data_IF_174842454957
#
_entry.id   IF_174842454957
#
_cell.length_a   1.000
_cell.length_b   1.000
_cell.length_c   1.000
_cell.angle_alpha   90.00
_cell.angle_beta   90.00
_cell.angle_gamma   90.00
#
_symmetry.space_group_name_H-M   'P 1'
#
loop_
_entity.id
_entity.type
_entity.pdbx_description
1 polymer ?
#
# COMPACT_ATOMS: atom_id res chain seq x y z
N UNK A 1 2.15 -31.20 20.36
CA UNK A 1 1.51 -30.87 19.13
C UNK A 1 1.17 -29.19 18.69
N UNK A 2 2.17 -29.29 17.46
CA UNK A 2 3.03 -27.83 16.80
C UNK A 2 1.85 -27.03 16.48
N UNK A 3 2.09 -25.64 17.06
CA UNK A 3 1.28 -24.73 16.32
C UNK A 3 1.54 -24.36 14.87
N UNK A 4 0.61 -24.68 14.18
CA UNK A 4 0.62 -23.69 12.49
C UNK A 4 1.09 -22.34 12.75
N UNK A 5 1.95 -21.81 12.17
CA UNK A 5 1.68 -20.38 11.52
C UNK A 5 0.35 -19.81 11.11
N UNK A 6 -0.50 -19.63 11.71
CA UNK A 6 -1.49 -18.43 10.89
C UNK A 6 -1.04 -17.35 10.88
N UNK A 7 -1.17 -16.78 9.72
CA UNK A 7 -1.21 -14.99 9.37
C UNK A 7 -1.17 -14.17 10.57
N UNK A 8 -0.21 -13.81 10.48
CA UNK A 8 -0.36 -12.59 12.22
C UNK A 8 -1.62 -12.04 12.16
N UNK A 9 -2.12 -12.04 13.17
CA UNK A 9 -4.10 -11.21 13.36
C UNK A 9 -4.14 -10.20 12.68
N UNK A 10 -2.94 -9.08 12.56
CA UNK A 10 -2.79 -7.67 12.20
C UNK A 10 -3.44 -7.67 10.67
N UNK A 11 -3.12 -9.12 10.08
CA UNK A 11 -3.01 -8.67 8.57
C UNK A 11 -4.42 -9.23 8.15
N UNK A 12 -5.01 -10.35 8.85
CA UNK A 12 -5.82 -11.45 9.03
C UNK A 12 -7.34 -10.82 8.54
N UNK A 13 -7.91 -9.30 9.48
CA UNK A 13 -9.19 -9.41 9.44
C UNK A 13 -9.85 -8.90 7.95
N UNK A 14 -9.04 -8.38 6.79
CA UNK A 14 -9.20 -8.73 6.04
C UNK A 14 -8.57 -9.34 4.46
N UNK A 15 -8.44 -10.32 4.64
CA UNK A 15 -7.94 -11.41 3.41
C UNK A 15 -8.28 -11.07 1.76
N UNK A 16 -9.78 -10.71 1.32
CA UNK A 16 -9.93 -10.07 0.18
C UNK A 16 -10.02 -8.51 0.22
N UNK A 17 -8.85 -7.36 0.15
CA UNK A 17 -9.85 -5.95 0.19
C UNK A 17 -10.84 -5.35 -1.11
N UNK A 18 -11.42 -6.44 -2.32
CA UNK A 18 -12.49 -6.06 -2.20
C UNK A 18 -13.82 -6.14 -1.28
N UNK A 19 -13.88 -7.37 -0.72
CA UNK A 19 -14.93 -7.55 0.02
C UNK A 19 -15.22 -6.27 1.30
N UNK A 20 -14.05 -5.40 1.45
CA UNK A 20 -14.37 -4.57 2.20
C UNK A 20 -14.34 -3.16 1.56
N UNK A 21 -14.11 -3.35 0.78
CA UNK A 21 -14.45 -2.49 -0.50
C UNK A 21 -15.90 -2.42 -1.14
N UNK A 22 -16.18 -3.43 -1.13
CA UNK A 22 -17.38 -3.68 -1.42
C UNK A 22 -18.59 -2.85 -0.72
N UNK A 23 -18.34 -3.14 1.17
CA UNK A 23 -19.28 -2.92 2.27
C UNK A 23 -18.68 -0.98 2.06
N UNK A 24 -17.37 -0.84 1.72
CA UNK A 24 -17.54 0.78 2.05
C UNK A 24 -18.34 1.41 1.24
N UNK A 25 -18.35 0.76 -0.08
CA UNK A 25 -18.92 1.19 -1.14
C UNK A 25 -20.13 1.82 -1.25
N UNK A 26 -21.03 1.19 -0.60
CA UNK A 26 -22.02 1.29 0.16
C UNK A 26 -23.00 2.42 1.15
N UNK A 27 -21.92 2.50 1.81
CA UNK A 27 -21.73 3.29 2.98
C UNK A 27 -21.05 5.01 3.18
N UNK A 28 -20.62 5.17 1.25
CA UNK A 28 -19.33 6.06 1.12
C UNK A 28 -20.36 6.32 -0.33
N UNK A 29 -20.00 8.08 -0.73
CA UNK A 29 -20.16 8.84 -1.84
C UNK A 29 -19.15 8.88 -2.60
N UNK A 30 -17.89 9.88 -2.14
CA UNK A 30 -16.89 10.55 -2.37
C UNK A 30 -15.58 9.82 -2.43
N UNK A 31 -15.36 9.35 -0.94
CA UNK A 31 -13.79 8.13 -0.84
C UNK A 31 -13.59 7.43 -1.85
N UNK A 32 -12.53 7.47 -2.66
CA UNK A 32 -12.19 6.38 -3.69
C UNK A 32 -11.33 5.05 -2.66
N UNK A 33 -11.65 4.06 -3.12
CA UNK A 33 -11.74 2.81 -2.46
C UNK A 33 -10.23 2.12 -3.07
N UNK A 34 -9.47 2.04 -2.09
CA UNK A 34 -8.06 1.00 -3.02
C UNK A 34 -7.42 0.13 -2.32
N UNK A 35 -7.20 -1.11 -3.30
CA UNK A 35 -6.03 -1.79 -2.74
C UNK A 35 -4.68 -1.42 -2.54
N UNK A 36 -4.44 -1.31 -1.10
CA UNK A 36 -3.14 -1.38 -0.43
C UNK A 36 -2.21 -2.14 -0.46
N UNK A 37 -2.34 -3.41 -0.79
CA UNK A 37 -2.06 -3.82 -2.05
C UNK A 37 -3.13 -5.11 -2.36
N UNK A 38 -2.67 -5.60 -3.57
CA UNK A 38 -3.13 -7.13 -4.15
C UNK A 38 -1.97 -7.95 -4.50
N UNK A 39 -1.54 -8.42 -3.53
CA UNK A 39 -0.29 -9.63 -4.22
C UNK A 39 -0.84 -10.35 -5.02
N UNK A 40 -0.44 -9.55 -6.46
CA UNK A 40 -0.99 -9.90 -7.58
C UNK A 40 -0.61 -11.41 -7.51
N UNK A 41 0.79 -12.10 -7.74
CA UNK A 41 0.74 -13.84 -7.81
C UNK A 41 -0.16 -14.71 -7.09
N UNK A 42 -0.65 -13.93 -5.86
CA UNK A 42 -1.11 -15.18 -5.15
C UNK A 42 -2.89 -15.04 -5.74
N UNK A 43 -3.40 -14.76 -6.54
CA UNK A 43 -4.81 -14.18 -7.54
C UNK A 43 -4.36 -15.26 -8.98
N UNK A 44 -5.81 -15.12 -9.51
CA UNK A 44 -6.30 -15.12 -10.92
C UNK A 44 -6.76 -13.33 -11.02
N UNK A 45 -5.91 -13.25 -12.19
CA UNK A 45 -5.80 -11.52 -12.87
C UNK A 45 -7.42 -10.98 -13.47
N UNK A 46 -7.93 -12.49 -13.39
CA UNK A 46 -9.84 -12.40 -14.36
C UNK A 46 -10.43 -12.53 -13.14
N UNK A 47 -10.20 -13.27 -11.42
CA UNK A 47 -11.11 -13.28 -10.50
C UNK A 47 -10.58 -11.44 -9.81
N UNK A 48 -9.42 -10.79 -9.95
CA UNK A 48 -9.31 -9.77 -9.65
C UNK A 48 -10.65 -8.62 -10.32
N UNK A 49 -9.92 -8.90 -11.50
CA UNK A 49 -10.78 -7.59 -12.21
C UNK A 49 -12.21 -8.10 -11.97
N UNK A 50 -13.06 -9.17 -12.05
CA UNK A 50 -14.50 -9.37 -11.37
C UNK A 50 -14.92 -8.65 -10.63
N UNK A 51 -14.12 -9.17 -9.54
CA UNK A 51 -14.20 -8.63 -7.88
C UNK A 51 -14.25 -6.88 -8.08
N UNK A 52 -13.28 -6.69 -8.31
CA UNK A 52 -13.05 -5.00 -8.26
C UNK A 52 -13.80 -4.45 -9.66
N UNK A 53 -14.24 -4.66 -10.51
CA UNK A 53 -15.52 -4.10 -11.46
C UNK A 53 -17.14 -4.18 -10.78
N UNK A 54 -16.78 -5.17 -9.86
CA UNK A 54 -18.59 -5.05 -9.27
C UNK A 54 -18.40 -4.30 -8.15
N UNK A 55 -16.83 -4.04 -7.48
CA UNK A 55 -17.16 -2.84 -6.76
C UNK A 55 -16.87 -1.34 -7.19
N UNK A 56 -16.76 -1.55 -8.15
CA UNK A 56 -17.08 -0.22 -9.32
C UNK A 56 -17.93 0.32 -9.35
N UNK A 57 -19.01 -1.00 -9.94
CA UNK A 57 -20.47 -0.48 -10.09
C UNK A 57 -21.26 -0.27 -8.66
N UNK A 58 -20.39 -0.53 -7.84
CA UNK A 58 -21.42 -0.48 -6.48
C UNK A 58 -21.13 1.25 -5.94
N UNK A 59 -19.37 1.38 -6.47
CA UNK A 59 -19.39 2.76 -5.82
C UNK A 59 -19.36 3.98 -6.92
N UNK A 60 -20.24 3.56 -8.21
CA UNK A 60 -20.34 4.59 -9.38
C UNK A 60 -18.72 5.00 -9.33
N UNK A 61 -18.16 4.13 -9.77
CA UNK A 61 -16.81 4.37 -10.54
C UNK A 61 -15.08 4.90 -9.91
N UNK A 62 -15.32 4.48 -8.56
CA UNK A 62 -14.31 5.09 -7.34
C UNK A 62 -13.72 4.14 -7.03
N UNK A 63 -12.93 3.28 -7.38
CA UNK A 63 -11.88 2.18 -7.17
C UNK A 63 -10.87 2.70 -7.81
N UNK A 64 -9.58 2.08 -7.15
CA UNK A 64 -8.10 2.22 -7.89
C UNK A 64 -7.46 0.57 -7.17
N UNK A 65 -6.76 0.21 -7.69
CA UNK A 65 -6.00 -1.06 -7.63
C UNK A 65 -4.06 -0.86 -7.43
N UNK A 66 -3.45 -0.59 -6.23
CA UNK A 66 -1.88 -1.35 -6.12
C UNK A 66 -1.97 -2.55 -6.31
N UNK A 67 -0.92 -2.91 -7.16
CA UNK A 67 -0.56 -4.46 -6.91
C UNK A 67 1.06 -4.34 -6.45
N UNK A 68 0.82 -5.33 -5.63
CA UNK A 68 2.40 -5.71 -4.66
C UNK A 68 3.08 -7.22 -5.56
N UNK A 69 3.94 -7.74 -5.36
CA UNK A 69 4.99 -8.71 -5.32
C UNK A 69 4.54 -10.04 -5.06
N UNK A 70 4.14 -9.45 -3.71
CA UNK A 70 4.85 -10.27 -2.20
C UNK A 70 6.13 -10.26 -2.16
N UNK A 71 6.45 -10.68 -0.97
CA UNK A 71 7.92 -10.97 0.10
C UNK A 71 8.09 -11.87 0.45
N UNK A 72 6.94 -12.45 1.58
CA UNK A 72 7.11 -13.49 2.50
C UNK A 72 6.84 -14.55 1.78
N UNK A 73 7.17 -15.66 1.69
CA UNK A 73 7.31 -17.17 0.89
C UNK A 73 6.08 -18.19 1.80
N UNK A 74 6.57 -17.54 3.30
CA UNK A 74 4.69 -18.43 3.66
C UNK A 74 3.15 -18.05 3.22
N UNK A 75 3.12 -16.55 2.50
CA UNK A 75 2.14 -16.46 2.37
C UNK A 75 1.59 -16.97 0.79
N UNK A 76 2.92 -17.58 -0.14
CA UNK A 76 2.61 -18.31 -1.50
C UNK A 76 1.95 -19.49 -0.89
N UNK A 77 2.07 -20.16 0.76
CA UNK A 77 1.25 -21.35 0.43
C UNK A 77 -0.44 -21.76 -0.07
N UNK A 78 -0.68 -20.43 -0.83
CA UNK A 78 -1.38 -20.51 -1.32
C UNK A 78 -1.21 -20.47 -3.28
N UNK A 79 0.04 -20.46 -3.23
CA UNK A 79 0.27 -20.04 -4.72
C UNK A 79 2.22 -20.84 -4.99
N UNK A 80 2.52 -21.84 -4.48
CA UNK A 80 3.71 -22.23 -3.85
C UNK A 80 4.69 -22.34 -5.35
N UNK A 81 4.24 -22.54 -6.34
CA UNK A 81 5.25 -22.29 -7.62
C UNK A 81 5.48 -20.95 -8.02
N UNK A 82 4.58 -19.73 -7.86
CA UNK A 82 4.28 -18.80 -7.93
C UNK A 82 5.45 -17.87 -7.72
N UNK A 83 6.36 -18.16 -6.43
CA UNK A 83 7.09 -17.27 -5.83
C UNK A 83 8.34 -17.17 -6.06
N UNK A 84 9.18 -17.74 -6.74
CA UNK A 84 10.25 -17.64 -7.65
C UNK A 84 10.02 -16.24 -8.86
N UNK A 85 9.11 -16.53 -9.86
CA UNK A 85 8.83 -15.58 -10.57
C UNK A 85 7.64 -14.50 -10.57
N UNK A 86 7.70 -14.71 -8.92
CA UNK A 86 6.61 -13.42 -8.56
C UNK A 86 6.40 -12.06 -9.39
N UNK A 87 7.84 -11.71 -9.77
CA UNK A 87 7.87 -10.37 -10.01
C UNK A 87 7.57 -9.83 -11.30
N UNK A 88 7.95 -11.30 -12.15
CA UNK A 88 7.56 -11.19 -13.36
C UNK A 88 5.70 -11.53 -14.02
N UNK A 89 5.28 -12.30 -12.83
CA UNK A 89 4.04 -12.74 -12.78
C UNK A 89 3.34 -11.73 -12.67
N UNK A 90 3.57 -10.76 -11.47
CA UNK A 90 3.05 -9.12 -10.88
C UNK A 90 2.92 -8.42 -12.44
N UNK A 91 3.99 -8.41 -13.84
CA UNK A 91 3.96 -7.18 -14.04
C UNK A 91 3.04 -8.09 -15.24
N UNK A 92 3.00 -9.01 -15.55
CA UNK A 92 2.65 -9.87 -16.63
C UNK A 92 0.40 -9.77 -16.27
N UNK A 93 0.37 -9.92 -15.23
CA UNK A 93 -0.61 -10.05 -14.52
C UNK A 93 -1.63 -8.36 -14.40
N UNK A 94 -0.37 -7.31 -14.14
CA UNK A 94 -1.12 -5.97 -14.49
C UNK A 94 -1.11 -5.87 -15.90
N UNK A 95 -0.64 -6.21 -16.87
CA UNK A 95 -0.79 -5.98 -18.41
C UNK A 95 -2.55 -7.13 -18.94
N UNK A 96 -2.50 -8.42 -17.94
CA UNK A 96 -4.09 -8.45 -18.24
C UNK A 96 -5.05 -7.95 -17.12
N UNK A 97 -4.57 -7.27 -16.53
CA UNK A 97 -5.54 -6.41 -15.33
C UNK A 97 -6.07 -5.69 -16.43
N UNK A 98 -5.36 -4.85 -17.17
CA UNK A 98 -5.83 -3.94 -17.73
C UNK A 98 -6.34 -4.38 -19.03
N UNK A 99 -6.03 -5.64 -19.62
CA UNK A 99 -6.88 -5.76 -21.08
C UNK A 99 -8.28 -6.38 -20.46
N UNK A 100 -8.60 -6.76 -19.37
CA UNK A 100 -10.00 -7.80 -18.88
C UNK A 100 -11.02 -6.60 -18.63
N UNK A 101 -9.73 -4.93 -18.15
CA UNK A 101 -10.66 -4.04 -17.26
C UNK A 101 -11.57 -3.58 -18.91
N UNK A 102 -10.54 -3.25 -20.36
CA UNK A 102 -10.80 -2.42 -21.31
C UNK A 102 -11.48 -3.62 -21.90
N UNK A 103 -12.36 -4.77 -21.96
CA UNK A 103 -13.02 -5.77 -22.13
C UNK A 103 -12.15 -6.35 -23.19
N UNK A 104 -11.41 -6.23 -23.35
CA UNK A 104 -10.78 -7.80 -24.16
C UNK A 104 -10.82 -9.52 -24.07
N UNK A 105 -10.78 -9.73 -25.05
CA UNK A 105 -11.20 -10.96 -24.05
C UNK A 105 -9.82 -12.39 -24.25
N UNK A 106 -9.80 -12.86 -22.88
CA UNK A 106 -8.65 -13.82 -22.57
C UNK A 106 -8.56 -15.02 -23.30
N UNK A 107 -7.63 -15.53 -23.31
CA UNK A 107 -7.47 -17.13 -23.85
C UNK A 107 -7.25 -17.83 -23.18
N UNK A 108 -7.73 -18.96 -22.46
CA UNK A 108 -7.77 -20.11 -21.42
C UNK A 108 -7.84 -21.19 -22.00
N UNK A 109 -8.06 -22.14 -21.19
CA UNK A 109 -8.64 -23.74 -21.66
C UNK A 109 -9.91 -24.15 -20.56
N UNK A 110 -10.69 -24.25 -20.78
CA UNK A 110 -11.91 -24.67 -20.03
C UNK A 110 -11.24 -26.45 -19.34
N UNK A 111 -12.53 -26.47 -18.34
CA UNK A 111 -12.56 -27.88 -17.87
C UNK A 111 -12.01 -29.03 -18.58
N UNK A 112 -12.54 -28.89 -19.82
CA UNK A 112 -12.08 -30.04 -20.93
C UNK A 112 -10.91 -29.72 -21.72
N UNK A 113 -9.98 -28.63 -21.61
CA UNK A 113 -8.80 -28.70 -21.93
C UNK A 113 -9.36 -27.76 -23.02
N UNK A 114 -10.40 -27.52 -23.64
CA UNK A 114 -10.19 -26.82 -24.67
C UNK A 114 -10.15 -25.12 -24.89
N UNK A 115 -9.42 -24.75 -25.49
CA UNK A 115 -9.27 -23.35 -25.92
C UNK A 115 -10.44 -22.29 -26.06
N UNK A 116 -10.68 -21.57 -25.16
CA UNK A 116 -11.52 -20.51 -24.90
C UNK A 116 -11.59 -19.40 -24.54
N UNK A 117 -12.17 -18.21 -25.18
CA UNK A 117 -11.68 -17.19 -24.84
C UNK A 117 -13.00 -16.15 -24.06
N UNK A 118 -12.67 -15.63 -23.15
CA UNK A 118 -13.50 -15.12 -21.77
C UNK A 118 -13.04 -13.41 -21.48
N UNK A 119 -13.96 -13.14 -21.06
CA UNK A 119 -14.42 -11.50 -20.34
C UNK A 119 -14.46 -11.31 -19.69
N UNK A 120 -14.69 -10.48 -18.43
CA UNK A 120 -15.05 -10.39 -17.04
C UNK A 120 -16.43 -9.83 -17.23
N UNK A 121 -16.94 -9.98 -16.20
CA UNK A 121 -18.73 -8.92 -15.91
C UNK A 121 -18.52 -9.27 -14.13
N UNK A 122 -19.55 -7.72 -13.69
CA UNK A 122 -20.16 -6.73 -14.80
C UNK A 122 -19.05 -6.34 -15.19
N UNK A 123 -19.55 -5.40 -16.50
CA UNK A 123 -18.38 -4.29 -16.93
C UNK A 123 -18.11 -3.13 -16.25
N UNK A 124 -17.04 -2.75 -15.62
CA UNK A 124 -16.81 -1.49 -14.98
C UNK A 124 -17.33 -0.51 -15.45
N UNK A 125 -17.91 0.41 -14.75
CA UNK A 125 -17.96 2.04 -14.79
C UNK A 125 -16.61 2.64 -15.48
N UNK A 126 -15.72 2.92 -14.65
CA UNK A 126 -14.83 3.67 -14.93
C UNK A 126 -14.02 2.81 -16.44
N UNK A 127 -13.81 3.57 -17.71
CA UNK A 127 -12.73 3.33 -18.64
C UNK A 127 -11.91 2.45 -18.38
N UNK A 128 -10.95 2.75 -17.10
CA UNK A 128 -9.70 2.52 -16.61
C UNK A 128 -9.11 2.97 -15.16
N UNK A 129 -9.09 2.08 -14.12
CA UNK A 129 -8.88 2.16 -13.31
C UNK A 129 -7.43 2.88 -12.63
N UNK A 130 -6.94 3.59 -12.02
CA UNK A 130 -5.67 4.28 -11.45
C UNK A 130 -5.19 2.93 -11.04
N UNK A 131 -3.77 3.40 -11.61
CA UNK A 131 -3.14 1.14 -10.94
C UNK A 131 -1.52 1.85 -10.58
N UNK A 132 -1.06 1.16 -9.13
CA UNK A 132 0.32 1.51 -8.40
C UNK A 132 1.07 0.23 -8.60
N UNK A 133 1.91 0.47 -8.66
CA UNK A 133 2.94 -0.79 -7.82
C UNK A 133 3.98 -0.21 -6.45
N UNK A 134 3.52 -1.17 -5.90
CA UNK A 134 4.23 -0.95 -4.82
C UNK A 134 5.08 -1.52 -4.72
N UNK A 135 6.03 -0.57 -4.39
CA UNK A 135 7.92 -0.04 -4.74
C UNK A 135 8.38 -0.02 -3.25
N UNK A 136 9.28 -1.23 -3.04
CA UNK A 136 10.44 -1.23 -1.70
C UNK A 136 11.40 0.02 -2.72
N UNK A 137 12.66 0.04 -1.20
CA UNK A 137 13.64 0.71 -1.55
C UNK A 137 14.96 1.21 -2.99
N UNK A 138 14.50 0.25 -3.28
CA UNK A 138 15.12 -0.09 -4.72
C UNK A 138 14.72 0.82 -6.05
N UNK A 139 15.88 1.55 -6.62
CA UNK A 139 15.22 2.73 -7.53
C UNK A 139 14.88 2.31 -8.55
N UNK A 140 15.38 1.36 -9.07
CA UNK A 140 14.84 0.20 -10.26
C UNK A 140 13.32 0.00 -10.68
N UNK A 141 12.67 -0.24 -9.41
CA UNK A 141 11.31 -0.47 -9.10
C UNK A 141 10.36 0.94 -9.72
N UNK A 142 11.10 1.79 -9.07
CA UNK A 142 10.18 3.74 -8.92
C UNK A 142 10.46 3.45 -10.65
N UNK A 143 11.54 3.24 -11.66
CA UNK A 143 11.89 3.65 -12.94
C UNK A 143 10.98 2.75 -13.62
N UNK A 144 10.65 1.09 -13.45
CA UNK A 144 10.10 0.43 -13.97
C UNK A 144 8.59 1.03 -14.06
N UNK A 145 8.05 1.27 -12.91
CA UNK A 145 6.48 1.90 -12.87
C UNK A 145 6.47 2.94 -13.73
N UNK A 146 7.60 3.78 -13.66
CA UNK A 146 7.39 4.93 -14.46
C UNK A 146 7.11 4.68 -15.86
N UNK A 147 8.28 3.63 -16.21
CA UNK A 147 8.18 3.57 -17.92
C UNK A 147 6.58 2.70 -17.98
N UNK A 148 6.06 2.13 -17.48
CA UNK A 148 4.90 1.47 -17.45
C UNK A 148 3.78 2.35 -17.22
N UNK A 149 3.63 3.53 -16.86
CA UNK A 149 2.52 4.50 -16.60
C UNK A 149 2.33 4.29 -15.25
N UNK A 150 2.59 3.25 -14.60
CA UNK A 150 2.23 3.03 -12.95
C UNK A 150 1.84 3.90 -12.54
N UNK A 151 1.46 4.58 -11.73
CA UNK A 151 1.51 5.01 -10.12
C UNK A 151 2.48 4.01 -9.23
N UNK A 152 3.04 4.67 -8.10
CA UNK A 152 3.82 4.10 -6.94
C UNK A 152 3.64 4.39 -6.18
N UNK A 153 3.24 3.34 -4.78
CA UNK A 153 2.97 2.85 -3.66
C UNK A 153 4.10 2.54 -2.67
N UNK A 154 4.88 3.32 -1.78
CA UNK A 154 6.19 3.20 -0.81
C UNK A 154 5.26 3.21 0.38
N UNK A 155 6.50 2.90 1.22
CA UNK A 155 6.26 3.81 2.55
C UNK A 155 7.36 4.16 3.19
N UNK A 156 7.59 4.68 4.26
CA UNK A 156 8.91 5.15 4.58
C UNK A 156 9.59 3.91 5.63
N UNK A 157 9.12 2.78 6.12
CA UNK A 157 9.42 2.03 7.12
C UNK A 157 10.62 1.48 7.02
N UNK A 158 11.54 1.46 5.66
CA UNK A 158 13.14 1.33 6.09
C UNK A 158 14.24 1.93 4.74
N UNK A 159 13.82 3.50 5.08
CA UNK A 159 14.13 4.55 3.54
C UNK A 159 14.16 5.94 4.61
N UNK A 160 14.99 7.16 4.35
CA UNK A 160 14.44 8.61 4.52
C UNK A 160 13.71 9.11 3.45
N UNK A 161 13.58 10.12 3.85
CA UNK A 161 12.70 11.09 3.00
C UNK A 161 14.00 11.60 1.83
N UNK A 162 15.01 11.93 1.72
CA UNK A 162 16.30 12.52 1.31
C UNK A 162 16.98 11.18 0.60
N UNK A 163 16.43 9.64 0.80
CA UNK A 163 16.33 9.00 -0.21
C UNK A 163 15.26 8.81 -1.33
N UNK A 164 14.27 9.18 -0.93
CA UNK A 164 12.72 8.99 -1.73
C UNK A 164 12.86 10.00 -2.58
N UNK A 165 13.48 11.03 -2.57
CA UNK A 165 13.78 11.59 -3.98
C UNK A 165 14.13 11.81 -5.05
N UNK A 166 15.48 11.15 -5.06
CA UNK A 166 15.95 10.89 -6.33
C UNK A 166 15.39 9.12 -7.13
N UNK A 167 14.65 8.52 -5.96
CA UNK A 167 13.93 7.94 -6.81
C UNK A 167 13.01 8.28 -7.52
N UNK A 168 12.43 9.12 -6.51
CA UNK A 168 11.14 9.65 -7.61
C UNK A 168 11.49 10.44 -8.71
N UNK A 169 12.67 10.66 -8.39
CA UNK A 169 13.70 11.50 -10.01
C UNK A 169 13.42 10.32 -11.04
N UNK A 170 14.42 9.24 -10.47
CA UNK A 170 14.00 8.42 -11.66
C UNK A 170 12.71 7.87 -12.28
N UNK A 171 11.98 7.92 -11.13
CA UNK A 171 10.60 7.26 -11.56
C UNK A 171 9.70 8.43 -13.08
N UNK A 172 10.16 9.47 -12.24
CA UNK A 172 9.72 11.18 -13.12
C UNK A 172 10.58 11.00 -14.80
N UNK A 173 11.57 10.71 -14.45
CA UNK A 173 12.68 10.40 -15.64
C UNK A 173 11.98 9.38 -16.67
N UNK A 174 11.98 8.05 -16.03
CA UNK A 174 11.44 6.84 -16.84
C UNK A 174 10.32 7.23 -17.57
N UNK A 175 8.95 7.97 -16.78
CA UNK A 175 7.75 8.23 -17.62
C UNK A 175 8.00 9.22 -18.88
N UNK A 176 8.80 9.86 -18.25
CA UNK A 176 9.38 11.03 -19.84
C UNK A 176 10.09 10.42 -20.88
N UNK A 177 10.82 9.52 -20.85
CA UNK A 177 11.50 8.54 -21.36
C UNK A 177 10.54 7.57 -22.24
N UNK A 178 9.17 6.90 -21.95
CA UNK A 178 7.92 6.41 -22.39
C UNK A 178 7.39 6.90 -23.30
N UNK A 179 7.42 8.18 -23.11
CA UNK A 179 6.63 9.39 -23.93
C UNK A 179 5.61 9.65 -22.86
N UNK A 180 4.93 9.43 -21.64
CA UNK A 180 4.59 10.15 -20.73
C UNK A 180 4.72 11.44 -20.01
N UNK A 181 3.59 11.80 -19.88
CA UNK A 181 3.71 13.06 -18.80
C UNK A 181 4.35 12.57 -17.80
N UNK A 182 5.41 13.05 -17.58
CA UNK A 182 5.87 13.14 -15.84
C UNK A 182 5.10 13.51 -14.86
N UNK A 183 4.15 14.36 -15.07
CA UNK A 183 3.55 15.28 -13.77
C UNK A 183 2.21 14.22 -13.34
N UNK A 184 1.69 13.80 -14.64
CA UNK A 184 0.39 12.60 -14.31
C UNK A 184 0.62 11.78 -13.66
N UNK A 185 1.64 10.98 -13.22
CA UNK A 185 2.54 10.13 -12.27
C UNK A 185 1.93 10.45 -10.81
N UNK A 186 1.21 9.46 -10.00
CA UNK A 186 0.91 9.54 -8.00
C UNK A 186 1.88 8.83 -7.80
N UNK A 187 2.34 9.52 -6.61
CA UNK A 187 3.65 8.89 -5.50
C UNK A 187 3.07 9.28 -4.56
N UNK A 188 2.12 7.58 -3.86
CA UNK A 188 1.53 7.48 -2.49
C UNK A 188 2.95 7.32 -1.46
N UNK A 189 2.68 7.99 -0.33
CA UNK A 189 3.85 7.05 0.53
C UNK A 189 2.63 6.70 1.77
N UNK A 190 2.81 5.50 1.91
CA UNK A 190 1.98 5.43 3.49
C UNK A 190 2.83 5.06 4.89
N UNK A 191 2.18 6.01 5.70
CA UNK A 191 2.42 6.46 6.98
C UNK A 191 1.79 5.94 8.10
N UNK A 192 2.67 5.59 8.98
CA UNK A 192 2.10 5.29 10.09
C UNK A 192 1.57 6.80 10.87
N UNK A 193 -0.01 7.30 10.99
CA UNK A 193 -0.98 8.13 11.71
C UNK A 193 -0.81 8.64 12.98
N UNK A 194 -0.58 8.96 13.36
CA UNK A 194 -1.65 10.13 15.25
C UNK A 194 -1.11 11.23 15.14
N UNK A 195 -2.08 12.22 15.42
CA UNK A 195 -2.10 13.43 15.11
C UNK A 195 -2.85 13.93 16.49
N UNK A 196 -2.61 14.93 17.20
CA UNK A 196 -3.35 15.14 18.64
C UNK A 196 -2.29 16.80 18.92
N UNK A 197 -3.01 17.37 19.96
CA UNK A 197 -2.84 18.67 20.63
C UNK A 197 -1.35 19.25 20.45
N UNK A 198 -0.51 17.79 21.60
CA UNK A 198 0.83 18.09 21.42
C UNK A 198 1.67 17.13 21.20
N UNK A 199 2.55 17.09 20.86
CA UNK A 199 3.80 15.98 20.59
C UNK A 199 3.81 15.11 21.58
N UNK A 200 4.30 15.45 22.77
CA UNK A 200 3.96 15.06 24.16
C UNK A 200 3.11 13.59 24.53
N UNK A 201 1.72 14.51 24.16
CA UNK A 201 0.70 13.92 24.65
C UNK A 201 0.66 12.68 23.25
N UNK A 202 0.55 13.24 22.15
CA UNK A 202 0.54 11.85 21.26
C UNK A 202 1.63 10.87 21.31
N UNK A 203 3.04 11.23 21.78
CA UNK A 203 4.23 9.87 22.53
C UNK A 203 3.48 9.21 23.35
N UNK A 204 3.05 9.71 24.39
CA UNK A 204 2.52 9.15 25.47
C UNK A 204 1.07 8.13 25.16
N UNK A 205 0.02 8.42 24.27
CA UNK A 205 -0.56 7.84 23.44
C UNK A 205 -0.17 6.30 22.87
N UNK A 206 0.77 6.56 21.92
CA UNK A 206 1.13 6.03 20.89
C UNK A 206 2.27 4.62 21.30
N UNK A 207 2.87 5.28 22.60
CA UNK A 207 4.33 4.51 22.64
C UNK A 207 4.02 3.09 22.67
N UNK A 208 3.15 2.87 23.89
CA UNK A 208 2.43 1.25 23.90
C UNK A 208 2.46 0.43 23.10
N UNK A 209 1.68 0.68 22.76
CA UNK A 209 0.73 0.06 21.16
C UNK A 209 1.65 0.29 20.31
N UNK A 210 2.34 1.23 19.45
CA UNK A 210 2.94 1.44 18.70
C UNK A 210 4.55 0.50 19.08
N UNK A 211 4.98 -0.02 19.83
CA UNK A 211 5.94 -0.82 20.41
C UNK A 211 5.10 -1.68 20.08
N UNK A 212 4.35 -2.65 20.68
CA UNK A 212 3.86 -3.62 20.70
C UNK A 212 3.73 -4.32 18.71
N UNK A 213 3.41 -3.36 18.47
CA UNK A 213 3.31 -3.34 16.65
C UNK A 213 4.13 -3.72 16.18
N UNK A 214 5.49 -3.27 16.45
CA UNK A 214 7.13 -3.43 15.74
C UNK A 214 7.17 -4.40 15.92
N UNK A 215 7.27 -4.71 17.20
CA UNK A 215 7.61 -5.92 17.88
C UNK A 215 7.09 -7.43 17.09
N UNK A 216 5.38 -7.13 17.14
CA UNK A 216 5.02 -8.05 16.14
C UNK A 216 4.98 -8.26 14.88
N UNK A 217 5.86 -7.80 14.36
CA UNK A 217 6.23 -7.43 12.68
C UNK A 217 7.73 -7.74 12.83
N UNK A 218 8.48 -7.69 13.95
CA UNK A 218 9.71 -8.85 13.99
C UNK A 218 10.25 -9.93 13.16
N UNK A 219 9.61 -10.50 13.00
CA UNK A 219 9.45 -11.86 12.30
C UNK A 219 9.37 -11.55 10.75
N UNK A 220 8.62 -10.59 10.42
CA UNK A 220 8.19 -10.10 9.08
C UNK A 220 9.40 -9.66 8.39
N UNK A 221 10.26 -9.08 9.55
CA UNK A 221 11.75 -8.23 8.96
C UNK A 221 13.26 -8.90 9.45
N UNK A 222 12.84 -9.65 9.51
CA UNK A 222 13.95 -10.42 10.38
C UNK A 222 15.73 -10.28 9.58
N UNK A 223 15.26 -10.06 7.83
CA UNK A 223 16.93 -10.19 7.07
C UNK A 223 16.81 -8.44 7.47
N UNK A 224 16.29 -7.40 7.99
CA UNK A 224 15.89 -5.78 7.82
C UNK A 224 16.17 -5.73 9.40
N UNK A 225 16.11 -5.81 9.98
CA UNK A 225 16.24 -5.80 11.94
C UNK A 225 17.64 -6.45 12.02
N UNK A 226 17.76 -7.44 11.21
CA UNK A 226 19.63 -7.41 11.76
C UNK A 226 20.70 -6.10 11.65
N UNK A 227 20.13 -5.29 11.19
CA UNK A 227 20.81 -3.86 10.70
C UNK A 227 20.40 -2.86 12.07
N UNK A 228 18.95 -3.01 12.78
CA UNK A 228 19.48 -2.53 14.07
C UNK A 228 20.44 -2.76 15.37
N UNK A 229 20.49 -4.22 15.09
CA UNK A 229 21.80 -4.22 16.16
C UNK A 229 21.58 -6.05 16.55
N UNK A 230 22.52 -6.38 17.16
CA UNK A 230 22.22 -7.91 17.80
C UNK A 230 21.97 -7.93 19.50
N UNK A 231 21.41 -6.26 20.24
CA UNK A 231 20.88 -6.39 21.57
C UNK A 231 19.30 -6.49 21.69
N UNK A 232 19.21 -6.81 23.08
CA UNK A 232 17.85 -7.13 23.83
C UNK A 232 16.85 -6.90 23.05
N UNK A 233 15.65 -7.61 22.28
CA UNK A 233 14.30 -7.03 21.88
C UNK A 233 13.63 -5.53 22.31
N UNK A 234 13.69 -5.51 23.39
CA UNK A 234 12.92 -4.83 24.33
C UNK A 234 13.99 -3.21 23.97
N UNK A 235 14.92 -3.54 24.02
CA UNK A 235 15.97 -2.13 23.66
C UNK A 235 15.97 -1.75 22.04
N UNK A 236 15.70 -2.60 21.60
CA UNK A 236 16.02 -2.70 20.21
C UNK A 236 14.90 -2.22 19.17
N UNK A 237 13.32 -2.64 19.89
CA UNK A 237 12.26 -1.80 19.94
C UNK A 237 11.92 -0.60 20.08
N UNK A 238 12.38 -0.08 21.33
CA UNK A 238 12.43 0.97 21.97
C UNK A 238 13.17 1.83 21.36
N UNK A 239 14.36 1.61 20.56
CA UNK A 239 15.24 2.22 19.77
C UNK A 239 14.64 2.55 18.77
N UNK A 240 14.11 1.59 17.87
CA UNK A 240 13.47 1.88 16.75
C UNK A 240 12.42 2.72 16.57
N UNK A 241 11.35 2.79 17.96
CA UNK A 241 10.21 3.23 18.52
C UNK A 241 10.87 4.85 18.51
N UNK A 242 11.95 5.12 18.96
CA UNK A 242 12.87 6.81 19.04
C UNK A 242 12.95 7.23 17.60
N UNK A 243 13.53 6.21 16.83
CA UNK A 243 13.73 6.64 15.24
C UNK A 243 12.67 6.65 14.55
N UNK A 244 11.59 5.82 14.47
CA UNK A 244 10.47 5.94 13.93
C UNK A 244 9.44 7.25 14.11
N UNK A 245 8.95 7.74 15.47
CA UNK A 245 8.82 8.62 15.78
C UNK A 245 9.14 10.39 15.21
N UNK A 246 10.80 9.98 15.53
CA UNK A 246 11.26 11.22 14.93
C UNK A 246 11.08 11.50 13.27
N UNK A 247 11.55 10.21 12.33
CA UNK A 247 11.20 10.62 11.54
C UNK A 247 11.01 9.73 10.08
N UNK A 248 10.44 8.88 10.32
CA UNK A 248 9.17 7.51 9.74
C UNK A 248 8.00 8.05 9.60
N UNK A 249 7.29 8.36 10.53
CA UNK A 249 5.80 8.63 10.80
C UNK A 249 5.47 10.16 10.81
N UNK A 250 3.91 10.09 10.82
CA UNK A 250 3.26 10.87 10.74
C UNK A 250 2.36 11.29 12.23
N UNK A 251 3.10 11.42 13.33
CA UNK A 251 3.31 11.48 14.82
C UNK A 251 3.62 12.65 14.87
N UNK A 252 2.45 13.07 16.36
CA UNK A 252 2.47 14.35 16.90
C UNK A 252 1.78 15.50 16.63
N UNK A 253 1.48 16.89 17.10
CA UNK A 253 1.30 17.75 17.00
C UNK A 253 0.70 18.48 15.41
N UNK A 254 0.05 18.88 14.89
CA UNK A 254 -0.70 19.36 13.99
C UNK A 254 0.39 20.41 13.15
N UNK A 255 1.37 20.70 13.52
CA UNK A 255 2.25 21.83 13.25
C UNK A 255 3.18 20.95 12.74
N UNK A 256 3.93 20.12 13.70
CA UNK A 256 4.75 19.27 12.86
C UNK A 256 4.40 17.88 11.74
N UNK A 257 2.80 17.64 12.34
CA UNK A 257 2.76 16.64 11.03
C UNK A 257 2.65 17.33 9.70
N UNK A 258 1.82 19.25 9.82
CA UNK A 258 1.92 19.38 8.64
C UNK A 258 3.21 20.28 7.64
N UNK A 259 4.51 20.10 8.46
CA UNK A 259 5.69 20.43 8.19
C UNK A 259 6.63 19.22 7.48
N UNK A 260 5.87 18.11 8.22
CA UNK A 260 5.96 16.66 7.59
C UNK A 260 5.67 16.09 6.04
N UNK A 261 4.14 16.94 6.04
CA UNK A 261 3.78 16.82 4.87
C UNK A 261 4.05 17.44 4.16
N UNK A 262 4.72 18.43 3.55
CA UNK A 262 5.32 19.86 3.11
C UNK A 262 6.62 19.24 2.66
N UNK A 263 7.26 18.85 3.99
CA UNK A 263 9.00 17.53 2.66
C UNK A 263 8.82 17.18 2.23
N UNK A 264 7.21 16.40 2.35
CA UNK A 264 7.30 14.69 1.58
C UNK A 264 6.61 15.62 -0.04
N UNK A 265 6.22 16.61 0.30
CA UNK A 265 5.73 17.19 -0.78
C UNK A 265 6.81 17.68 -1.75
N UNK A 266 7.25 18.40 -1.14
CA UNK A 266 9.04 18.91 -1.66
C UNK A 266 10.21 18.09 -2.49
N UNK A 267 9.60 16.85 -1.79
CA UNK A 267 10.48 15.55 -2.37
C UNK A 267 9.76 14.93 -3.37
N UNK A 268 8.75 15.55 -4.02
CA UNK A 268 7.59 15.10 -5.23
C UNK A 268 6.58 13.80 -4.80
N UNK A 269 6.54 13.60 -3.77
CA UNK A 269 5.10 13.08 -3.14
C UNK A 269 3.98 13.58 -3.74
N UNK A 270 2.84 13.48 -4.09
CA UNK A 270 1.36 13.19 -4.23
C UNK A 270 0.33 13.14 -2.98
N UNK A 271 0.44 12.12 -2.23
CA UNK A 271 -0.40 11.83 -1.51
C UNK A 271 0.43 10.77 -0.24
N UNK A 272 -0.31 10.73 0.62
CA UNK A 272 0.20 10.54 1.68
C UNK A 272 -0.97 9.29 2.50
N UNK A 273 -0.91 8.20 2.04
CA UNK A 273 -1.51 6.96 2.75
C UNK A 273 -1.35 6.90 4.37
N UNK A 274 -2.75 7.81 5.36
CA UNK A 274 -2.28 7.01 6.88
C UNK A 274 -2.61 6.38 7.23
N UNK A 275 -2.13 5.13 8.08
CA UNK A 275 -2.47 3.80 8.57
C UNK A 275 -2.29 4.35 9.85
N UNK A 276 -3.27 4.29 10.28
CA UNK A 276 -4.28 4.50 11.46
C UNK A 276 -4.37 3.23 12.53
N UNK A 277 -4.44 2.16 12.44
CA UNK A 277 -5.11 1.14 12.49
C UNK A 277 -4.18 0.10 13.36
N UNK A 278 -2.80 0.58 14.06
CA UNK A 278 -1.78 -0.02 14.30
C UNK A 278 -1.56 -0.25 15.91
N UNK A 279 -2.66 -0.48 16.57
CA UNK A 279 -3.19 -1.31 17.62
C UNK A 279 -3.51 0.08 18.88
N UNK A 280 -3.61 1.26 18.68
CA UNK A 280 -4.55 2.41 19.39
C UNK A 280 -6.05 2.25 19.30
N UNK A 281 -6.56 2.18 20.44
CA UNK A 281 -7.88 1.90 20.65
C UNK A 281 -8.57 2.99 19.83
N UNK A 282 -9.72 2.28 19.19
CA UNK A 282 -10.79 2.90 17.74
C UNK A 282 -11.57 4.31 18.52
N UNK A 283 -11.61 4.11 19.53
CA UNK A 283 -12.52 5.49 20.15
C UNK A 283 -11.48 6.60 20.02
N UNK A 284 -10.18 6.63 20.37
CA UNK A 284 -8.93 7.32 20.12
C UNK A 284 -8.48 7.62 19.28
N UNK A 285 -8.76 6.74 18.14
CA UNK A 285 -8.30 6.95 16.93
C UNK A 285 -9.32 7.79 15.91
N UNK A 286 -10.61 7.73 16.42
CA UNK A 286 -11.71 8.42 16.20
C UNK A 286 -11.80 9.99 16.58
N UNK A 287 -10.95 9.72 18.19
CA UNK A 287 -11.17 11.14 18.51
C UNK A 287 -9.97 12.25 17.67
N UNK A 288 -9.03 11.29 17.03
CA UNK A 288 -7.69 12.02 16.57
C UNK A 288 -8.11 12.33 15.02
N UNK A 289 -9.28 11.99 14.38
CA UNK A 289 -9.85 12.12 13.09
C UNK A 289 -9.72 13.89 12.66
N UNK A 290 -9.89 14.63 13.57
CA UNK A 290 -10.57 16.12 13.48
C UNK A 290 -9.00 16.49 13.05
N UNK A 291 -7.83 16.35 14.21
CA UNK A 291 -6.61 16.81 13.82
C UNK A 291 -5.84 16.33 12.68
N UNK A 292 -5.75 15.60 12.28
CA UNK A 292 -5.86 15.00 10.87
C UNK A 292 -6.36 15.68 9.72
N UNK A 293 -7.54 15.95 10.10
CA UNK A 293 -8.15 17.19 8.97
C UNK A 293 -7.73 18.49 8.95
N UNK A 294 -6.90 19.09 10.22
CA UNK A 294 -6.39 20.22 10.41
C UNK A 294 -4.90 20.26 10.01
N UNK A 295 -4.26 19.39 9.63
CA UNK A 295 -3.00 19.01 9.01
C UNK A 295 -3.46 18.93 7.62
N UNK A 296 -4.11 18.22 6.93
CA UNK A 296 -4.49 18.22 5.52
C UNK A 296 -4.37 19.87 5.38
N UNK A 297 -5.77 20.76 6.06
CA UNK A 297 -5.60 21.90 5.50
C UNK A 297 -4.13 22.73 6.05
N UNK A 298 -3.42 22.47 6.67
CA UNK A 298 -2.20 23.64 7.06
C UNK A 298 -1.01 22.92 5.83
N UNK A 299 -1.33 21.74 5.29
CA UNK A 299 -0.04 21.38 4.71
C UNK A 299 -0.56 21.95 3.11
N UNK A 300 -1.68 22.35 2.75
CA UNK A 300 -2.02 22.92 1.66
C UNK A 300 -1.63 24.36 1.52
N UNK A 301 -1.76 24.87 2.84
CA UNK A 301 -1.33 26.15 3.05
C UNK A 301 0.38 26.26 2.78
#
# INVERSE_FOLDING_TARGET
MGPGKAFPPLRGAFPNPALAAAALATITERVRLRAGSIVLPLHDPLTVVEDWSFVDNLSGGRVDIACATGWNSNDFVLAPDRFADRRELTLQGIETLRDLWAGKKLARRNGDGVPVKIMTYPRPVQPEPALWLTCAANPQNFAEAGARGLNVLTALLFQQIDDLAPRIGAYREARAAAGLDPASGVVTVMLHTFVGESDEGVRSVIREPFMRYLESSIDLWQNKWSDLGTGPRDKLVAFAFERYFRTSAMFGSVERCAGFARRLHAAGVNEIACLIDFGVADNMILDALPWLAKVREGAQS
#
